data_IF_185917909864
#
_entry.id   IF_185917909864
#
_cell.length_a   1.000
_cell.length_b   1.000
_cell.length_c   1.000
_cell.angle_alpha   90.00
_cell.angle_beta   90.00
_cell.angle_gamma   90.00
#
_symmetry.space_group_name_H-M   'P 1'
#
loop_
_entity.id
_entity.type
_entity.pdbx_description
1 polymer ?
#
# COMPACT_ATOMS: atom_id res chain seq x y z
N UNK A 1 5.91 17.88 -86.75
CA UNK A 1 6.22 18.75 -86.73
C UNK A 1 6.50 18.98 -85.47
N UNK A 2 7.78 19.23 -84.97
CA UNK A 2 8.28 19.75 -83.46
C UNK A 2 7.23 20.32 -82.84
N UNK A 3 7.49 20.22 -81.04
CA UNK A 3 8.72 19.43 -80.26
C UNK A 3 8.19 19.37 -78.69
N UNK A 4 9.00 18.80 -78.16
CA UNK A 4 9.42 19.15 -76.80
C UNK A 4 9.30 20.39 -76.29
N UNK A 5 8.29 20.13 -74.89
CA UNK A 5 8.74 20.68 -73.79
C UNK A 5 8.24 19.55 -72.62
N UNK A 6 9.28 18.63 -72.01
CA UNK A 6 9.95 18.57 -70.96
C UNK A 6 9.27 18.59 -69.88
N UNK A 7 9.45 17.07 -69.28
CA UNK A 7 9.71 16.71 -68.41
C UNK A 7 9.80 17.25 -67.13
N UNK A 8 8.98 17.85 -66.29
CA UNK A 8 8.70 18.45 -64.93
C UNK A 8 7.58 18.21 -64.89
N UNK A 9 6.27 17.09 -64.41
CA UNK A 9 6.53 16.40 -62.69
C UNK A 9 5.76 14.90 -62.86
N UNK A 10 7.46 13.97 -63.12
CA UNK A 10 6.65 12.78 -63.05
C UNK A 10 7.62 13.03 -61.20
N UNK A 11 7.16 12.97 -59.57
CA UNK A 11 6.75 13.18 -58.59
C UNK A 11 5.97 13.82 -57.73
N UNK A 12 4.87 12.90 -57.66
CA UNK A 12 3.43 13.68 -57.06
C UNK A 12 2.34 12.74 -56.86
N UNK A 13 2.55 11.41 -57.06
CA UNK A 13 1.67 10.27 -57.24
C UNK A 13 2.21 9.11 -56.18
N UNK A 14 2.04 9.36 -54.95
CA UNK A 14 1.88 8.01 -54.55
C UNK A 14 2.37 8.66 -52.89
N UNK A 15 1.27 8.76 -52.11
CA UNK A 15 1.04 8.31 -50.77
C UNK A 15 -0.18 9.34 -50.36
N UNK A 16 -1.62 8.75 -50.94
CA UNK A 16 -2.62 8.63 -49.93
C UNK A 16 -3.26 7.77 -49.05
N UNK A 17 -2.01 7.41 -48.48
CA UNK A 17 -2.32 6.79 -46.60
C UNK A 17 -3.36 7.07 -46.02
N UNK A 18 -4.86 6.38 -46.46
CA UNK A 18 -6.02 6.82 -46.48
C UNK A 18 -5.79 5.98 -45.03
N UNK A 19 -5.07 6.59 -43.85
CA UNK A 19 -5.60 6.18 -42.44
C UNK A 19 -6.77 6.07 -42.13
N UNK A 20 -7.61 4.97 -42.60
CA UNK A 20 -8.72 4.86 -41.50
C UNK A 20 -8.53 4.46 -40.48
N UNK A 21 -8.63 5.41 -39.33
CA UNK A 21 -8.87 5.94 -37.90
C UNK A 21 -9.70 4.72 -38.00
N UNK A 22 -10.13 3.39 -37.19
CA UNK A 22 -11.16 2.94 -36.73
C UNK A 22 -11.55 4.37 -35.75
N UNK A 23 -12.85 4.54 -36.71
CA UNK A 23 -13.85 5.85 -35.61
C UNK A 23 -14.45 5.20 -34.81
N UNK A 24 -13.60 4.44 -33.75
CA UNK A 24 -14.60 4.32 -32.38
C UNK A 24 -15.79 4.82 -32.72
N UNK A 25 -17.23 3.80 -33.17
CA UNK A 25 -18.42 4.78 -32.89
C UNK A 25 -18.52 3.85 -31.18
N UNK A 26 -18.07 5.30 -30.41
CA UNK A 26 -18.81 5.52 -29.43
C UNK A 26 -20.23 5.91 -29.87
N UNK A 27 -20.73 4.85 -29.49
CA UNK A 27 -22.38 5.17 -30.09
C UNK A 27 -22.64 6.55 -28.94
N UNK A 28 -22.71 7.90 -29.82
CA UNK A 28 -23.28 8.65 -28.71
C UNK A 28 -24.48 8.35 -27.98
N UNK A 29 -24.26 8.38 -26.76
CA UNK A 29 -25.50 7.75 -26.12
C UNK A 29 -26.73 8.81 -26.49
N UNK A 30 -28.41 8.30 -26.66
CA UNK A 30 -28.97 8.98 -26.99
C UNK A 30 -29.60 10.19 -26.00
N UNK A 31 -29.42 11.83 -26.57
CA UNK A 31 -29.56 13.01 -25.72
C UNK A 31 -30.89 12.60 -24.52
N UNK A 32 -31.77 12.11 -24.87
CA UNK A 32 -32.93 11.45 -24.12
C UNK A 32 -32.72 10.83 -22.69
N UNK A 33 -32.02 9.51 -23.30
CA UNK A 33 -30.98 9.00 -22.40
C UNK A 33 -29.80 9.73 -21.07
N UNK A 34 -28.73 10.55 -22.18
CA UNK A 34 -28.30 11.20 -21.00
C UNK A 34 -28.97 12.14 -20.35
N UNK A 35 -29.97 12.73 -20.97
CA UNK A 35 -31.30 14.00 -20.06
C UNK A 35 -31.73 12.82 -18.69
N UNK A 36 -32.31 11.60 -18.79
CA UNK A 36 -32.79 10.67 -17.77
C UNK A 36 -31.87 10.36 -16.82
N UNK A 37 -30.28 9.92 -17.60
CA UNK A 37 -29.22 10.09 -16.79
C UNK A 37 -28.86 10.93 -16.06
N UNK A 38 -29.03 11.85 -16.09
CA UNK A 38 -28.47 13.06 -15.54
C UNK A 38 -29.21 13.73 -14.31
N UNK A 39 -30.42 13.41 -14.70
CA UNK A 39 -31.73 13.61 -13.24
C UNK A 39 -31.80 12.77 -12.20
N UNK A 40 -31.59 11.40 -12.98
CA UNK A 40 -31.53 10.12 -12.29
C UNK A 40 -30.21 10.20 -11.30
N UNK A 41 -29.65 10.60 -11.56
CA UNK A 41 -27.71 11.09 -10.49
C UNK A 41 -28.34 12.71 -10.07
N UNK A 42 -28.56 13.32 -10.06
CA UNK A 42 -29.56 13.90 -9.59
C UNK A 42 -30.13 14.22 -8.20
N UNK A 43 -31.80 13.11 -8.35
CA UNK A 43 -32.19 12.82 -6.98
C UNK A 43 -31.08 12.01 -6.27
N UNK A 44 -30.32 11.69 -6.61
CA UNK A 44 -29.11 10.39 -6.10
C UNK A 44 -28.09 11.11 -5.06
N UNK A 45 -27.74 12.50 -5.77
CA UNK A 45 -26.76 13.15 -5.08
C UNK A 45 -27.67 13.83 -3.88
N UNK A 46 -28.96 14.64 -4.39
CA UNK A 46 -29.90 15.30 -3.49
C UNK A 46 -30.62 14.77 -2.13
N UNK A 47 -30.74 13.29 -2.10
CA UNK A 47 -30.88 12.23 -1.31
C UNK A 47 -29.88 12.05 -0.40
N UNK A 48 -28.08 11.40 -1.11
CA UNK A 48 -27.04 11.66 -0.07
C UNK A 48 -26.71 12.99 0.67
N UNK A 49 -27.14 14.08 0.07
CA UNK A 49 -26.62 15.73 0.37
C UNK A 49 -27.85 16.00 1.64
N UNK A 50 -29.67 15.37 1.95
CA UNK A 50 -30.06 15.71 2.85
C UNK A 50 -29.60 14.53 4.22
N UNK A 51 -29.50 13.57 4.12
CA UNK A 51 -28.78 12.35 4.32
C UNK A 51 -27.90 13.27 5.86
N UNK A 52 -26.98 13.32 4.77
CA UNK A 52 -25.50 14.23 5.39
C UNK A 52 -26.34 15.66 6.15
N UNK A 53 -26.74 16.36 5.33
CA UNK A 53 -27.32 17.87 6.39
C UNK A 53 -28.17 17.39 7.39
N UNK A 54 -29.20 16.48 7.10
CA UNK A 54 -29.83 15.67 8.72
C UNK A 54 -29.27 15.41 9.74
N UNK A 55 -27.86 15.12 9.40
CA UNK A 55 -26.93 14.16 10.26
C UNK A 55 -27.63 12.46 10.40
N UNK A 56 -27.68 12.05 9.96
CA UNK A 56 -28.11 10.81 9.35
C UNK A 56 -27.29 10.13 9.14
N UNK A 57 -26.09 11.08 8.78
CA UNK A 57 -24.83 10.33 8.40
C UNK A 57 -23.75 11.17 8.34
N UNK A 58 -22.33 10.65 8.54
CA UNK A 58 -21.32 11.94 8.52
C UNK A 58 -21.29 12.10 6.98
N UNK A 59 -20.90 13.30 6.52
CA UNK A 59 -20.16 13.66 5.93
C UNK A 59 -18.82 12.79 5.01
N UNK A 60 -18.25 12.03 6.08
CA UNK A 60 -17.28 10.79 5.66
C UNK A 60 -18.30 10.06 4.62
N UNK A 61 -19.74 9.55 5.28
CA UNK A 61 -19.86 8.77 4.40
C UNK A 61 -20.14 8.97 2.97
N UNK A 62 -20.40 10.69 2.46
CA UNK A 62 -20.30 10.61 1.32
C UNK A 62 -19.45 10.43 0.13
N UNK A 63 -18.38 9.90 0.68
CA UNK A 63 -17.33 9.18 -0.02
C UNK A 63 -17.41 8.03 -0.37
N UNK A 64 -18.06 7.30 0.27
CA UNK A 64 -18.88 5.75 0.04
C UNK A 64 -20.26 5.38 -0.69
N UNK A 65 -20.89 6.80 -0.69
CA UNK A 65 -22.66 6.82 -1.32
C UNK A 65 -22.50 6.57 -2.50
N UNK A 66 -21.74 6.82 -2.95
CA UNK A 66 -21.48 6.95 -5.14
C UNK A 66 -21.87 8.49 -4.67
N UNK A 67 -22.13 9.54 -3.96
CA UNK A 67 -22.13 11.01 -4.87
C UNK A 67 -21.07 11.13 -5.51
N UNK A 68 -20.01 11.12 -5.26
CA UNK A 68 -19.00 11.36 -6.08
C UNK A 68 -19.01 10.54 -7.74
N UNK A 69 -19.17 9.22 -7.69
CA UNK A 69 -19.64 8.53 -9.03
C UNK A 69 -20.96 9.70 -9.66
N UNK A 70 -22.10 9.90 -8.94
CA UNK A 70 -23.19 10.52 -9.21
C UNK A 70 -22.80 12.19 -10.03
N UNK A 71 -22.03 12.88 -9.16
CA UNK A 71 -21.52 13.98 -10.06
C UNK A 71 -20.86 13.80 -11.00
N UNK A 72 -19.59 12.73 -11.06
CA UNK A 72 -18.69 12.30 -12.66
C UNK A 72 -20.35 12.30 -13.19
N UNK A 73 -21.02 11.26 -13.14
CA UNK A 73 -21.61 10.74 -14.43
C UNK A 73 -22.86 11.80 -15.08
N UNK A 74 -22.95 12.85 -14.01
CA UNK A 74 -23.45 14.42 -14.37
C UNK A 74 -22.94 15.20 -15.57
N UNK A 75 -21.54 15.47 -14.95
CA UNK A 75 -20.88 16.10 -15.46
C UNK A 75 -20.59 15.49 -16.95
N UNK A 76 -19.95 14.34 -17.11
CA UNK A 76 -20.03 13.62 -18.35
C UNK A 76 -21.35 13.69 -19.40
N UNK A 77 -22.21 13.07 -18.60
CA UNK A 77 -23.78 13.55 -19.75
C UNK A 77 -24.11 14.93 -19.99
N UNK A 78 -23.66 15.92 -19.60
CA UNK A 78 -23.50 17.18 -19.58
C UNK A 78 -23.16 17.78 -20.98
N UNK A 79 -22.78 17.24 -21.48
CA UNK A 79 -22.09 17.69 -23.33
C UNK A 79 -23.01 16.98 -24.17
N UNK A 80 -23.81 16.13 -24.00
CA UNK A 80 -24.54 15.14 -25.03
C UNK A 80 -26.65 16.32 -24.45
N UNK A 81 -26.92 17.05 -23.72
CA UNK A 81 -27.77 17.84 -23.42
C UNK A 81 -28.08 18.20 -24.54
N UNK A 82 -29.28 18.50 -24.54
CA UNK A 82 -30.02 19.38 -26.17
C UNK A 82 -30.11 20.94 -25.07
N UNK A 83 -30.41 21.57 -26.41
CA UNK A 83 -30.40 23.10 -25.62
C UNK A 83 -31.71 23.06 -24.42
N UNK A 84 -32.78 22.55 -24.87
CA UNK A 84 -34.18 22.77 -24.46
C UNK A 84 -33.84 22.58 -23.02
N UNK A 85 -33.14 21.48 -22.44
CA UNK A 85 -32.74 20.29 -21.16
C UNK A 85 -32.26 21.91 -20.92
N UNK A 86 -31.05 22.53 -21.14
CA UNK A 86 -30.18 23.40 -19.95
C UNK A 86 -30.80 24.76 -19.98
N UNK A 87 -32.16 25.39 -20.29
CA UNK A 87 -32.86 26.21 -20.38
C UNK A 87 -34.15 26.14 -19.29
N UNK A 88 -33.51 24.47 -18.58
CA UNK A 88 -34.98 23.86 -18.04
C UNK A 88 -34.51 24.40 -16.51
N UNK A 89 -35.72 24.61 -15.74
CA UNK A 89 -35.62 25.05 -14.47
C UNK A 89 -34.85 23.38 -13.48
N UNK A 90 -35.35 22.01 -13.57
CA UNK A 90 -34.48 21.25 -13.35
C UNK A 90 -33.52 20.60 -13.41
N UNK A 91 -32.39 21.84 -15.30
CA UNK A 91 -31.32 21.59 -15.04
C UNK A 91 -30.70 22.40 -14.08
N UNK A 92 -31.65 23.89 -13.82
CA UNK A 92 -30.72 24.54 -12.67
C UNK A 92 -30.86 24.30 -11.36
N UNK A 93 -31.74 23.74 -11.25
CA UNK A 93 -31.75 22.76 -9.66
C UNK A 93 -30.66 21.90 -9.39
N UNK A 94 -30.39 20.98 -10.90
CA UNK A 94 -29.57 19.49 -10.90
C UNK A 94 -28.23 20.52 -10.22
N UNK A 95 -27.88 21.79 -11.39
CA UNK A 95 -26.62 22.24 -11.27
C UNK A 95 -26.21 22.61 -9.33
N UNK A 96 -27.59 23.30 -9.12
CA UNK A 96 -27.41 23.82 -7.38
C UNK A 96 -26.92 22.16 -6.78
N UNK A 97 -27.65 21.18 -7.16
CA UNK A 97 -27.16 19.84 -6.38
C UNK A 97 -25.98 19.60 -6.40
N UNK A 98 -25.40 19.98 -7.86
CA UNK A 98 -23.68 19.42 -7.62
C UNK A 98 -22.98 20.13 -7.01
N UNK A 99 -22.97 21.57 -6.58
CA UNK A 99 -22.18 22.21 -6.31
C UNK A 99 -22.37 22.15 -4.92
N UNK A 100 -23.30 22.02 -4.50
CA UNK A 100 -24.18 21.24 -2.83
C UNK A 100 -23.02 19.65 -2.86
N UNK A 101 -23.15 19.11 -3.61
CA UNK A 101 -22.77 17.86 -4.13
C UNK A 101 -21.04 18.16 -3.61
N UNK A 102 -20.24 18.80 -4.06
CA UNK A 102 -18.92 19.04 -4.36
C UNK A 102 -18.24 19.58 -2.86
N UNK A 103 -18.97 20.21 -2.11
CA UNK A 103 -18.90 21.13 -0.61
C UNK A 103 -19.03 19.60 0.36
N UNK A 104 -20.30 18.95 -0.05
CA UNK A 104 -20.55 17.65 1.04
C UNK A 104 -19.11 16.29 0.75
N UNK A 105 -18.89 16.57 -0.56
CA UNK A 105 -17.24 15.73 -0.54
C UNK A 105 -16.38 16.45 -0.25
N UNK A 106 -16.20 17.74 -0.11
CA UNK A 106 -14.65 17.86 0.52
C UNK A 106 -15.34 18.12 2.06
N UNK A 107 -16.16 18.50 2.76
CA UNK A 107 -16.23 18.59 3.80
C UNK A 107 -16.06 16.54 4.33
N UNK A 108 -16.66 15.68 3.58
CA UNK A 108 -16.34 14.49 3.72
C UNK A 108 -14.85 14.21 3.44
N UNK A 109 -14.39 14.22 2.63
CA UNK A 109 -12.69 13.79 3.00
C UNK A 109 -11.78 14.73 3.97
N UNK A 110 -12.24 15.96 4.31
CA UNK A 110 -11.86 16.50 5.72
C UNK A 110 -12.15 16.14 7.13
N UNK A 111 -13.17 15.74 7.15
CA UNK A 111 -13.48 14.48 8.33
C UNK A 111 -13.15 13.46 7.92
N UNK A 112 -12.82 12.47 7.57
CA UNK A 112 -11.71 11.67 6.92
C UNK A 112 -10.55 11.39 7.36
N UNK A 113 -10.30 12.39 6.56
CA UNK A 113 -8.65 13.12 7.31
C UNK A 113 -8.24 13.35 8.77
N UNK A 114 -9.53 13.75 9.17
CA UNK A 114 -9.36 13.74 10.50
C UNK A 114 -9.29 12.73 11.34
N UNK A 115 -10.60 12.17 11.03
CA UNK A 115 -10.51 11.10 11.92
C UNK A 115 -9.35 9.79 11.36
N UNK A 116 -8.92 9.53 10.36
CA UNK A 116 -7.27 8.88 10.49
C UNK A 116 -6.32 9.44 11.16
N UNK A 117 -6.11 10.56 11.06
CA UNK A 117 -5.14 11.21 11.74
C UNK A 117 -5.07 11.41 13.60
N UNK A 118 -6.42 11.18 14.15
CA UNK A 118 -7.12 10.71 15.41
C UNK A 118 -6.62 9.23 15.64
N UNK A 119 -6.92 8.26 14.64
CA UNK A 119 -6.70 6.74 14.53
C UNK A 119 -5.16 6.31 14.55
N UNK A 120 -4.42 6.93 14.26
CA UNK A 120 -2.69 6.85 14.12
C UNK A 120 -2.29 7.93 15.43
N UNK A 121 -2.88 8.75 15.88
CA UNK A 121 -2.69 9.26 17.15
C UNK A 121 -2.96 8.76 18.16
N UNK A 122 -3.85 7.82 18.22
CA UNK A 122 -4.50 6.74 19.23
C UNK A 122 -4.01 5.87 19.06
N UNK A 123 -3.50 5.08 18.21
CA UNK A 123 -2.63 4.36 18.01
C UNK A 123 -1.16 4.28 18.30
N UNK A 124 -0.64 5.37 18.18
CA UNK A 124 0.83 6.07 18.23
C UNK A 124 1.09 5.73 19.82
N UNK A 125 -0.20 6.28 20.78
CA UNK A 125 -0.47 6.43 22.04
C UNK A 125 -0.35 5.22 22.71
N UNK A 126 -0.90 4.39 21.99
CA UNK A 126 -1.68 2.64 22.51
C UNK A 126 0.11 2.03 22.46
N UNK A 127 0.58 2.69 21.08
CA UNK A 127 1.71 1.51 21.16
C UNK A 127 2.67 1.96 22.01
N UNK A 128 3.16 2.99 22.33
CA UNK A 128 3.75 3.64 23.17
C UNK A 128 3.94 3.48 24.66
N UNK A 129 2.43 3.19 25.27
CA UNK A 129 1.94 2.72 26.39
C UNK A 129 1.97 0.96 26.33
N UNK A 130 2.60 0.40 25.73
CA UNK A 130 2.50 -1.14 25.40
C UNK A 130 3.90 -1.53 26.37
N UNK A 131 3.50 -2.97 26.75
CA UNK A 131 4.13 -3.46 28.02
C UNK A 131 5.86 -3.75 27.15
N UNK A 132 5.41 -3.82 25.48
CA UNK A 132 6.46 -4.41 24.99
C UNK A 132 7.58 -3.10 24.34
N UNK A 133 6.39 -1.67 24.00
CA UNK A 133 7.38 -0.11 23.86
C UNK A 133 8.12 -0.06 25.13
N UNK A 134 7.65 0.14 26.23
CA UNK A 134 8.37 0.28 27.74
C UNK A 134 9.61 -0.66 27.60
N UNK A 135 9.57 -1.67 27.73
CA UNK A 135 10.34 -2.73 27.74
C UNK A 135 11.44 -2.01 26.61
N UNK A 136 11.44 -2.05 25.09
CA UNK A 136 12.17 -1.75 24.72
C UNK A 136 13.12 -0.37 24.80
N UNK A 137 12.52 0.57 25.61
CA UNK A 137 12.82 1.98 26.20
C UNK A 137 13.90 1.59 27.13
N UNK A 138 13.41 0.58 28.42
CA UNK A 138 14.23 0.40 29.24
C UNK A 138 15.95 0.02 28.89
N UNK A 139 15.70 -0.79 27.96
CA UNK A 139 16.63 -0.99 27.45
C UNK A 139 17.80 0.03 26.24
N UNK A 140 17.09 0.92 26.30
CA UNK A 140 17.42 1.99 25.57
C UNK A 140 17.55 2.28 23.50
N UNK A 141 17.08 0.79 23.38
CA UNK A 141 16.47 1.33 22.00
C UNK A 141 15.79 2.53 21.61
N UNK A 142 15.98 2.95 20.44
CA UNK A 142 15.93 4.35 19.85
C UNK A 142 14.21 4.46 19.47
N UNK A 143 14.39 3.00 18.16
CA UNK A 143 13.42 2.80 17.30
C UNK A 143 12.33 2.31 17.68
N UNK A 144 10.83 2.50 17.83
CA UNK A 144 9.91 1.90 17.90
C UNK A 144 9.44 1.10 18.62
N UNK A 145 9.19 0.75 19.98
CA UNK A 145 9.08 -0.52 20.45
C UNK A 145 8.47 -1.58 20.15
N UNK A 146 8.50 -1.95 19.05
CA UNK A 146 7.79 -3.36 18.82
C UNK A 146 9.06 -4.63 19.01
N UNK A 147 9.04 -5.30 19.29
CA UNK A 147 9.40 -6.75 20.06
C UNK A 147 9.32 -7.61 18.35
N UNK A 148 10.13 -7.39 17.56
CA UNK A 148 9.74 -7.86 16.69
C UNK A 148 10.65 -9.02 16.09
N UNK A 149 9.47 -9.83 14.98
CA UNK A 149 10.39 -11.20 14.47
C UNK A 149 11.77 -11.04 13.19
N UNK A 150 12.79 -11.60 13.48
CA UNK A 150 13.84 -11.40 12.39
C UNK A 150 13.07 -11.61 10.75
N UNK A 151 12.11 -12.59 10.66
CA UNK A 151 11.60 -13.00 9.65
C UNK A 151 10.86 -11.43 8.92
N UNK A 152 9.91 -10.98 9.60
CA UNK A 152 9.36 -10.06 9.17
C UNK A 152 9.91 -8.91 8.80
N UNK A 153 11.53 -8.65 9.32
CA UNK A 153 11.99 -7.76 8.87
C UNK A 153 13.14 -7.90 8.00
N UNK A 154 13.19 -9.37 7.50
CA UNK A 154 13.93 -9.79 5.99
C UNK A 154 12.91 -9.10 5.19
N UNK A 155 12.08 -8.83 4.82
CA UNK A 155 11.42 -8.79 3.62
C UNK A 155 11.15 -7.18 3.49
N UNK A 156 11.32 -6.18 4.89
CA UNK A 156 10.45 -5.02 4.55
C UNK A 156 11.32 -3.58 4.98
N UNK A 157 12.83 -4.16 5.90
CA UNK A 157 13.20 -2.76 6.44
C UNK A 157 14.92 -2.90 6.22
N UNK A 158 15.76 -1.82 6.04
CA UNK A 158 16.99 -1.31 5.89
C UNK A 158 17.84 -2.13 7.07
N UNK A 159 18.84 -2.34 6.86
CA UNK A 159 20.09 -2.75 8.12
C UNK A 159 19.98 -1.77 8.94
N UNK A 160 19.96 -0.57 9.15
CA UNK A 160 20.50 0.87 9.67
C UNK A 160 18.96 0.94 11.05
N UNK A 161 18.02 0.00 10.33
CA UNK A 161 16.72 0.26 11.35
C UNK A 161 16.86 -1.40 12.19
N UNK A 162 17.05 -2.19 11.16
CA UNK A 162 17.15 -3.48 12.51
C UNK A 162 18.34 -3.20 13.43
N UNK A 163 19.17 -2.31 13.32
CA UNK A 163 20.34 -2.17 14.28
C UNK A 163 20.14 -1.18 15.42
N UNK A 164 18.37 -0.75 15.84
CA UNK A 164 18.22 0.09 16.30
C UNK A 164 16.78 -0.53 17.25
N UNK A 165 16.40 -1.90 16.91
CA UNK A 165 15.35 -2.44 17.33
C UNK A 165 16.24 -3.86 18.41
N UNK A 166 15.16 -4.27 18.65
CA UNK A 166 15.02 -5.14 19.43
C UNK A 166 14.49 -6.87 18.90
N UNK A 167 14.59 -8.03 18.59
CA UNK A 167 14.83 -8.52 17.70
C UNK A 167 14.14 -10.17 18.68
N UNK A 168 13.19 -11.21 18.45
CA UNK A 168 12.72 -12.04 18.75
C UNK A 168 13.63 -13.16 17.19
N UNK A 169 14.12 -14.17 17.39
CA UNK A 169 14.89 -14.54 15.99
C UNK A 169 13.86 -15.67 15.05
N UNK A 170 12.81 -15.80 14.92
CA UNK A 170 11.76 -15.97 14.22
C UNK A 170 10.29 -16.58 15.30
N UNK A 171 9.09 -15.99 14.28
CA UNK A 171 7.88 -15.94 15.74
C UNK A 171 7.31 -17.55 15.03
N UNK A 172 8.06 -17.98 13.67
CA UNK A 172 7.08 -18.96 13.00
C UNK A 172 8.28 -20.61 13.56
N UNK A 173 9.67 -20.16 13.30
CA UNK A 173 10.34 -20.81 13.02
C UNK A 173 11.56 -21.06 14.19
N UNK A 174 11.43 -19.95 14.91
CA UNK A 174 11.88 -19.76 16.08
C UNK A 174 12.64 -21.09 17.10
N UNK A 175 11.10 -21.93 17.29
CA UNK A 175 11.29 -22.93 18.76
C UNK A 175 12.36 -24.07 17.46
N UNK A 176 12.25 -23.90 16.31
CA UNK A 176 13.26 -25.16 15.32
C UNK A 176 14.61 -24.81 15.57
N UNK A 177 15.18 -23.35 15.91
CA UNK A 177 16.48 -23.31 15.77
C UNK A 177 17.17 -23.81 16.91
N UNK A 178 18.06 -24.90 16.69
CA UNK A 178 19.28 -26.01 17.62
C UNK A 178 20.33 -25.38 17.04
N UNK A 179 21.06 -25.16 18.34
CA UNK A 179 22.50 -25.01 18.39
C UNK A 179 22.91 -26.40 17.53
N UNK A 180 24.13 -25.83 17.21
CA UNK A 180 24.96 -26.71 15.74
C UNK A 180 25.99 -26.95 15.71
N UNK A 181 26.80 -25.75 16.07
CA UNK A 181 28.34 -25.18 16.08
C UNK A 181 28.78 -24.40 16.91
N UNK A 182 30.25 -24.33 17.47
CA UNK A 182 30.46 -23.12 18.22
C UNK A 182 31.46 -22.45 17.35
N UNK A 183 31.41 -21.20 16.79
CA UNK A 183 32.40 -20.49 16.27
C UNK A 183 33.03 -19.51 17.14
N UNK A 184 33.86 -19.50 17.92
CA UNK A 184 34.03 -18.58 19.12
C UNK A 184 33.89 -17.02 18.12
N UNK A 185 33.38 -16.20 19.49
CA UNK A 185 32.55 -16.41 20.11
C UNK A 185 30.88 -16.39 20.05
N UNK A 186 30.62 -17.17 18.94
CA UNK A 186 29.43 -17.24 18.61
C UNK A 186 29.02 -18.50 18.95
N UNK A 187 27.65 -18.64 19.16
CA UNK A 187 26.67 -20.02 18.93
C UNK A 187 25.63 -19.95 17.66
N UNK A 188 26.18 -21.31 16.68
CA UNK A 188 25.32 -21.01 15.22
C UNK A 188 24.10 -21.81 15.69
N UNK A 189 22.72 -21.25 15.24
CA UNK A 189 21.95 -22.13 15.27
C UNK A 189 21.17 -22.22 14.36
N UNK A 190 20.71 -23.30 13.49
CA UNK A 190 20.05 -23.66 12.49
C UNK A 190 19.10 -24.51 12.57
N UNK A 191 17.97 -24.08 11.46
CA UNK A 191 16.64 -24.65 11.14
C UNK A 191 17.25 -25.79 10.05
N UNK A 192 16.55 -26.80 10.04
CA UNK A 192 16.46 -28.00 8.75
C UNK A 192 15.31 -27.60 7.60
N UNK A 193 15.22 -27.80 6.87
CA UNK A 193 13.49 -28.11 6.07
C UNK A 193 13.22 -29.14 6.36
N UNK A 194 13.23 -29.75 6.89
CA UNK A 194 12.55 -31.17 7.56
C UNK A 194 11.59 -30.62 9.21
N UNK A 195 12.58 -29.61 9.62
CA UNK A 195 11.69 -29.17 10.42
C UNK A 195 10.06 -28.10 10.38
N UNK A 196 9.86 -28.50 9.77
CA UNK A 196 8.25 -28.07 9.36
C UNK A 196 7.71 -26.66 9.12
N UNK A 197 6.92 -26.51 8.04
CA UNK A 197 7.01 -24.99 7.32
C UNK A 197 8.04 -23.64 7.14
N UNK A 198 9.48 -24.30 7.54
CA UNK A 198 10.28 -23.09 7.62
C UNK A 198 11.19 -23.35 6.20
N UNK A 199 10.62 -24.16 5.57
CA UNK A 199 10.84 -24.12 3.67
C UNK A 199 12.23 -23.66 3.24
N UNK A 200 13.41 -23.47 4.48
CA UNK A 200 14.46 -23.31 3.85
C UNK A 200 15.39 -22.94 4.93
N UNK A 201 16.86 -23.81 4.83
CA UNK A 201 18.16 -23.93 6.05
C UNK A 201 18.32 -22.10 6.34
N UNK A 202 17.95 -21.83 7.54
CA UNK A 202 18.17 -20.67 8.17
C UNK A 202 19.25 -20.94 9.14
N UNK A 203 20.05 -19.91 9.23
CA UNK A 203 21.24 -19.97 10.05
C UNK A 203 21.11 -18.31 10.96
N UNK A 204 21.48 -18.72 12.52
CA UNK A 204 21.23 -17.20 13.22
C UNK A 204 22.94 -17.65 13.85
N UNK A 205 24.04 -16.22 14.51
CA UNK A 205 24.87 -16.47 15.20
C UNK A 205 24.49 -15.62 16.53
N UNK A 206 24.60 -16.11 17.32
CA UNK A 206 24.48 -16.00 18.75
C UNK A 206 25.49 -15.22 19.60
N UNK A 207 25.59 -14.75 20.21
CA UNK A 207 27.20 -13.56 20.67
C UNK A 207 26.43 -13.40 22.37
N UNK A 208 27.26 -13.84 23.45
CA UNK A 208 26.79 -13.23 24.21
C UNK A 208 25.93 -13.93 25.45
N UNK A 209 25.22 -15.16 25.06
CA UNK A 209 24.10 -16.01 25.54
C UNK A 209 24.82 -16.77 26.38
N UNK A 210 23.92 -17.70 26.92
CA UNK A 210 24.08 -19.10 27.46
C UNK A 210 25.33 -20.01 26.73
N UNK A 211 25.88 -21.08 27.34
CA UNK A 211 26.80 -22.27 26.72
C UNK A 211 25.83 -23.22 26.29
N UNK A 212 24.88 -23.47 25.51
CA UNK A 212 23.65 -24.29 25.12
C UNK A 212 25.04 -25.69 24.40
N UNK A 213 24.31 -26.90 24.75
CA UNK A 213 24.90 -28.22 24.01
C UNK A 213 24.39 -28.40 22.82
N UNK A 214 24.94 -29.11 21.96
CA UNK A 214 25.06 -29.34 20.59
C UNK A 214 23.16 -29.68 20.36
N UNK A 215 22.11 -29.03 19.75
CA UNK A 215 21.10 -29.61 19.63
C UNK A 215 19.95 -29.04 20.52
N UNK A 216 20.40 -28.09 21.47
CA UNK A 216 19.75 -27.84 22.13
C UNK A 216 18.34 -26.06 21.77
N UNK A 217 17.81 -25.93 21.70
CA UNK A 217 16.76 -25.06 21.09
C UNK A 217 16.96 -23.59 21.30
N UNK A 218 17.14 -22.53 20.86
CA UNK A 218 17.20 -21.10 21.14
C UNK A 218 16.23 -20.74 21.74
N UNK A 219 15.93 -20.28 23.06
CA UNK A 219 14.87 -19.53 23.03
C UNK A 219 13.87 -18.99 22.58
N UNK A 220 12.88 -19.08 22.09
CA UNK A 220 12.02 -18.51 21.45
C UNK A 220 12.12 -16.53 21.85
N UNK A 221 11.51 -16.57 22.93
CA UNK A 221 11.29 -15.62 24.17
C UNK A 221 12.40 -14.49 24.18
N UNK A 222 13.67 -15.44 23.86
CA UNK A 222 15.15 -14.46 23.96
C UNK A 222 14.73 -13.14 23.02
N UNK A 223 15.21 -12.36 24.11
CA UNK A 223 15.41 -10.88 23.53
C UNK A 223 16.95 -10.74 23.02
N UNK A 224 17.03 -10.47 21.54
CA UNK A 224 18.56 -9.82 20.74
C UNK A 224 18.39 -8.45 20.07
N UNK A 225 19.59 -8.17 20.40
CA UNK A 225 20.08 -7.12 19.46
C UNK A 225 20.44 -6.99 17.79
N UNK A 226 20.18 -7.22 17.45
CA UNK A 226 20.42 -7.07 15.65
C UNK A 226 21.81 -6.78 15.81
N UNK A 227 23.45 -6.96 15.10
CA UNK A 227 24.50 -6.62 15.38
C UNK A 227 24.96 -6.80 13.45
N UNK A 228 24.04 -7.28 13.01
CA UNK A 228 24.43 -7.40 11.20
C UNK A 228 24.67 -8.80 10.50
N UNK A 229 25.24 -9.02 8.96
CA UNK A 229 25.90 -10.04 8.47
C UNK A 229 27.40 -10.10 9.33
N UNK A 230 27.69 -11.48 9.00
CA UNK A 230 28.85 -11.59 8.87
C UNK A 230 29.41 -13.00 8.47
N UNK A 231 30.74 -12.85 8.15
CA UNK A 231 31.15 -14.08 7.27
C UNK A 231 31.46 -14.89 8.61
N UNK A 232 31.27 -16.19 8.98
CA UNK A 232 31.66 -16.84 9.99
C UNK A 232 31.95 -18.51 8.91
N UNK A 233 33.12 -19.37 9.36
CA UNK A 233 33.72 -20.24 8.80
C UNK A 233 32.79 -21.34 9.73
N UNK A 234 32.21 -22.23 8.88
CA UNK A 234 31.58 -23.41 9.44
C UNK A 234 32.05 -24.46 9.68
N UNK A 235 31.74 -25.90 10.44
CA UNK A 235 32.59 -26.49 10.90
C UNK A 235 32.70 -27.49 9.10
N UNK A 236 32.16 -26.94 8.20
CA UNK A 236 32.33 -27.63 6.51
C UNK A 236 33.86 -26.72 6.03
N UNK A 237 34.36 -25.54 7.10
CA UNK A 237 35.42 -24.79 6.73
C UNK A 237 35.03 -23.88 5.36
N UNK A 238 33.85 -23.74 5.35
CA UNK A 238 32.85 -22.87 4.19
C UNK A 238 32.63 -21.22 4.41
N UNK A 239 32.83 -20.14 4.38
CA UNK A 239 32.92 -19.40 5.08
C UNK A 239 31.01 -18.99 4.58
N UNK A 240 30.38 -18.64 5.73
CA UNK A 240 28.71 -18.44 5.67
C UNK A 240 28.62 -16.95 5.48
N UNK A 241 27.85 -16.25 4.99
CA UNK A 241 27.25 -14.94 5.56
C UNK A 241 25.96 -15.33 6.50
N UNK A 242 25.76 -14.75 7.62
CA UNK A 242 25.33 -15.13 9.19
C UNK A 242 24.84 -14.14 9.78
N UNK A 243 23.45 -14.14 10.06
CA UNK A 243 23.13 -12.74 10.80
C UNK A 243 24.04 -12.56 12.14
N UNK A 244 24.19 -11.98 12.68
CA UNK A 244 24.88 -12.18 14.27
C UNK A 244 23.66 -11.45 14.82
N UNK A 245 23.11 -12.01 16.16
CA UNK A 245 22.25 -11.38 17.17
C UNK A 245 23.29 -11.21 18.54
N UNK A 246 23.24 -10.44 19.07
CA UNK A 246 23.56 -10.28 20.42
C UNK A 246 22.51 -10.69 21.68
N UNK A 247 22.58 -11.58 22.64
CA UNK A 247 21.69 -11.99 23.17
C UNK A 247 21.78 -10.83 24.59
N UNK A 248 20.70 -10.44 25.12
CA UNK A 248 20.13 -9.84 25.84
C UNK A 248 19.90 -10.63 27.27
N UNK A 249 20.37 -10.31 28.12
CA UNK A 249 20.45 -11.20 29.34
C UNK A 249 18.66 -10.55 30.38
#
# INVERSE_FOLDING_TARGET
MFSTTRLLQLLGALTLAVSITPAFCFAKEHPQASWDYYLANCQRMQETIADVQSGRVSAAYALTSGLQDSLASMNERRLNLLPQHLDSSEYAHCENVAAHAEATLAQGKAEFAAQMQRGVEEGRIAHQNSPAYQRARSLSYSDVGDISFLKLHEDTDGEARLKTMLITVDEICGQYFRATQYVKPYVIYTVRPSDGGCGEVKRVAIVGGGQPEKGDYIDPNGEFQYMGWKKLVGADGFPTDIRVLKARR
#
